data_IF_350331538662
#
_entry.id   IF_350331538662
#
_cell.length_a   1.000
_cell.length_b   1.000
_cell.length_c   1.000
_cell.angle_alpha   90.00
_cell.angle_beta   90.00
_cell.angle_gamma   90.00
#
_symmetry.space_group_name_H-M   'P 1'
#
loop_
_entity.id
_entity.type
_entity.pdbx_description
1 polymer ?
#
# COMPACT_ATOMS: atom_id res chain seq x y z
N UNK A 1 -24.33 -17.08 -6.65
CA UNK A 1 -23.30 -16.89 -7.10
C UNK A 1 -22.53 -18.73 -7.10
N UNK A 2 -23.51 -19.67 -6.67
CA UNK A 2 -23.24 -21.03 -6.28
C UNK A 2 -23.55 -21.62 -8.31
N UNK A 3 -24.58 -21.10 -8.65
CA UNK A 3 -24.25 -21.82 -10.51
C UNK A 3 -23.18 -21.35 -11.52
N UNK A 4 -22.11 -20.27 -10.92
CA UNK A 4 -21.64 -20.03 -12.34
C UNK A 4 -20.47 -20.64 -12.26
N UNK A 5 -19.37 -21.42 -13.13
CA UNK A 5 -18.32 -21.94 -12.72
C UNK A 5 -17.31 -21.40 -12.07
N UNK A 6 -16.62 -21.98 -11.10
CA UNK A 6 -14.96 -21.42 -10.06
C UNK A 6 -14.56 -20.47 -11.57
N UNK A 7 -13.83 -21.01 -13.31
CA UNK A 7 -13.10 -20.50 -14.03
C UNK A 7 -14.01 -19.08 -14.24
N UNK A 8 -15.04 -18.98 -14.77
CA UNK A 8 -15.35 -17.85 -14.83
C UNK A 8 -15.39 -16.66 -14.10
N UNK A 9 -15.58 -16.81 -12.56
CA UNK A 9 -15.78 -16.08 -11.37
C UNK A 9 -14.20 -16.01 -11.43
N UNK A 10 -13.02 -16.62 -11.18
CA UNK A 10 -11.73 -16.54 -11.54
C UNK A 10 -11.09 -15.28 -12.55
N UNK A 11 -11.62 -15.49 -13.74
CA UNK A 11 -11.48 -14.79 -14.97
C UNK A 11 -12.05 -12.79 -14.70
N UNK A 12 -13.04 -13.20 -14.31
CA UNK A 12 -13.73 -11.98 -14.11
C UNK A 12 -12.92 -11.23 -12.65
N UNK A 13 -12.54 -11.28 -11.44
CA UNK A 13 -11.99 -11.19 -10.26
C UNK A 13 -10.45 -10.75 -11.17
N UNK A 14 -9.87 -11.41 -12.14
CA UNK A 14 -8.45 -11.17 -12.63
C UNK A 14 -8.81 -9.59 -13.13
N UNK A 15 -9.82 -9.29 -13.89
CA UNK A 15 -10.20 -8.27 -14.51
C UNK A 15 -10.46 -7.29 -13.61
N UNK A 16 -11.30 -7.56 -12.66
CA UNK A 16 -11.84 -6.28 -12.23
C UNK A 16 -10.48 -5.78 -10.52
N UNK A 17 -9.58 -6.92 -10.21
CA UNK A 17 -8.45 -6.60 -9.98
C UNK A 17 -6.95 -5.85 -10.68
N UNK A 18 -7.38 -5.69 -11.80
CA UNK A 18 -6.39 -5.34 -12.80
C UNK A 18 -6.76 -3.89 -12.89
N UNK A 19 -8.19 -3.71 -12.92
CA UNK A 19 -9.05 -2.33 -12.77
C UNK A 19 -8.85 -1.57 -11.61
N UNK A 20 -9.05 -2.32 -10.46
CA UNK A 20 -8.61 -1.21 -9.35
C UNK A 20 -7.23 -0.79 -8.99
N UNK A 21 -6.36 -1.87 -9.77
CA UNK A 21 -4.63 -1.41 -9.37
C UNK A 21 -4.59 -0.86 -10.57
N UNK A 22 -5.01 -0.50 -12.14
CA UNK A 22 -4.72 0.68 -12.62
C UNK A 22 -5.34 1.60 -12.39
N UNK A 23 -6.46 2.34 -11.93
CA UNK A 23 -6.32 3.12 -11.28
C UNK A 23 -5.78 3.77 -9.74
N UNK A 24 -5.65 2.92 -9.21
CA UNK A 24 -4.49 3.15 -8.22
C UNK A 24 -3.18 3.52 -9.32
N UNK A 25 -2.48 2.51 -9.89
CA UNK A 25 -1.17 3.32 -10.78
C UNK A 25 -1.42 4.99 -11.47
N UNK A 26 -2.49 4.66 -11.61
CA UNK A 26 -3.02 6.37 -12.10
C UNK A 26 -2.95 7.38 -11.44
N UNK A 27 -2.93 7.33 -10.06
CA UNK A 27 -2.13 8.44 -8.75
C UNK A 27 -0.79 8.70 -9.31
N UNK A 28 0.12 8.06 -9.50
CA UNK A 28 1.45 7.77 -9.69
C UNK A 28 1.85 9.05 -10.90
N UNK A 29 0.81 9.51 -11.86
CA UNK A 29 0.75 10.48 -12.66
C UNK A 29 0.46 11.97 -11.97
N UNK A 30 0.38 11.77 -10.37
CA UNK A 30 0.59 13.01 -10.08
C UNK A 30 1.93 13.17 -9.51
N UNK A 31 2.49 12.06 -9.16
CA UNK A 31 3.90 11.94 -8.89
C UNK A 31 4.94 12.23 -9.59
N UNK A 32 6.50 12.60 -9.29
CA UNK A 32 7.17 13.07 -10.22
C UNK A 32 8.22 11.42 -10.23
N UNK A 33 7.68 10.95 -11.55
CA UNK A 33 8.68 9.60 -11.72
C UNK A 33 10.06 9.99 -12.47
N UNK A 34 10.66 10.68 -12.63
CA UNK A 34 11.64 11.35 -13.01
C UNK A 34 12.75 10.88 -12.05
N UNK A 35 12.14 11.26 -10.66
CA UNK A 35 12.94 11.37 -9.34
C UNK A 35 13.63 10.47 -8.85
N UNK A 36 14.78 10.09 -8.75
CA UNK A 36 15.10 8.43 -8.13
C UNK A 36 14.47 8.20 -6.64
N UNK A 37 14.32 9.20 -5.98
CA UNK A 37 13.88 9.50 -4.83
C UNK A 37 12.28 8.69 -4.86
N UNK A 38 11.41 9.25 -5.93
CA UNK A 38 9.72 8.25 -5.89
C UNK A 38 10.32 6.94 -6.14
N UNK A 39 10.70 7.13 -7.04
CA UNK A 39 11.21 5.14 -7.86
C UNK A 39 12.02 4.61 -7.16
N UNK A 40 12.46 5.00 -6.27
CA UNK A 40 13.07 4.12 -5.13
C UNK A 40 12.03 3.50 -3.96
N UNK A 41 11.01 4.30 -3.58
CA UNK A 41 10.21 4.39 -2.61
C UNK A 41 9.17 3.50 -3.00
N UNK A 42 8.54 3.71 -4.42
CA UNK A 42 7.71 3.20 -4.94
C UNK A 42 7.87 1.95 -5.46
N UNK A 43 9.68 1.16 -5.83
CA UNK A 43 10.03 -0.09 -6.09
C UNK A 43 10.58 -0.90 -4.97
N UNK A 44 10.90 -0.14 -4.00
CA UNK A 44 11.42 -0.54 -2.35
C UNK A 44 10.30 -0.90 -1.62
N UNK A 45 9.17 -0.40 -1.75
CA UNK A 45 7.95 -0.56 -0.61
C UNK A 45 6.64 -1.86 -1.72
N UNK A 46 6.84 -1.59 -2.83
CA UNK A 46 6.35 -3.21 -3.36
C UNK A 46 6.78 -4.74 -2.97
N UNK A 47 8.38 -3.93 -3.19
CA UNK A 47 9.34 -5.14 -3.00
C UNK A 47 8.84 -6.01 -1.47
N UNK A 48 9.35 -4.79 -1.14
CA UNK A 48 9.04 -5.60 0.55
C UNK A 48 7.86 -5.93 1.08
N UNK A 49 6.92 -4.87 0.81
CA UNK A 49 5.27 -5.56 0.57
C UNK A 49 4.25 -7.21 -0.15
N UNK A 50 5.27 -7.59 -0.59
CA UNK A 50 5.36 -8.91 -1.23
C UNK A 50 6.59 -9.67 -0.56
N UNK A 51 7.85 -9.18 -0.25
CA UNK A 51 8.47 -10.62 0.37
C UNK A 51 8.11 -10.62 2.16
N UNK A 52 7.84 -9.44 2.54
CA UNK A 52 7.62 -9.38 4.15
C UNK A 52 6.52 -10.33 4.31
N UNK A 53 5.28 -10.34 3.72
CA UNK A 53 4.29 -11.13 4.02
C UNK A 53 4.29 -12.73 3.55
N UNK A 54 4.92 -12.71 2.82
CA UNK A 54 5.71 -14.24 2.07
C UNK A 54 6.58 -14.96 3.29
N UNK A 55 7.18 -14.14 3.68
CA UNK A 55 8.37 -14.71 4.83
C UNK A 55 7.52 -14.96 5.87
N UNK A 56 6.26 -14.20 6.71
CA UNK A 56 5.40 -15.09 7.35
C UNK A 56 4.73 -15.92 7.10
N UNK A 57 3.88 -16.03 5.93
CA UNK A 57 3.46 -16.96 5.29
C UNK A 57 4.24 -18.07 5.76
N UNK A 58 4.92 -18.49 5.54
CA UNK A 58 6.17 -19.49 4.75
C UNK A 58 6.56 -20.06 6.27
N UNK A 59 6.53 -19.07 7.54
CA UNK A 59 7.42 -19.26 9.09
C UNK A 59 5.86 -19.71 9.41
N UNK A 60 4.68 -19.39 9.29
CA UNK A 60 3.48 -20.13 9.62
C UNK A 60 3.23 -21.42 9.45
N UNK A 61 3.35 -21.61 7.82
CA UNK A 61 3.35 -22.96 7.27
C UNK A 61 3.86 -23.75 7.52
N UNK A 62 4.96 -23.85 8.30
CA UNK A 62 6.68 -24.56 8.88
C UNK A 62 6.27 -24.51 9.80
N UNK A 63 6.55 -23.72 10.81
CA UNK A 63 5.97 -23.94 12.49
C UNK A 63 5.05 -23.74 13.21
N UNK A 64 3.86 -24.34 11.77
CA UNK A 64 2.53 -24.01 13.00
C UNK A 64 2.13 -22.15 14.04
N UNK A 65 2.86 -22.08 13.84
CA UNK A 65 2.87 -20.36 14.71
C UNK A 65 3.08 -19.33 13.88
N UNK A 66 2.96 -17.99 13.73
CA UNK A 66 3.29 -16.86 13.21
C UNK A 66 4.43 -16.31 14.00
N UNK A 67 5.76 -15.83 13.39
CA UNK A 67 6.78 -15.66 13.32
C UNK A 67 7.20 -14.77 15.05
N UNK A 68 6.22 -14.24 15.08
CA UNK A 68 5.65 -13.59 16.88
C UNK A 68 5.20 -15.03 17.72
N UNK A 69 5.67 -15.16 18.17
CA UNK A 69 5.30 -16.43 19.65
C UNK A 69 5.43 -15.96 20.58
N UNK A 70 4.70 -14.91 21.33
CA UNK A 70 4.88 -14.78 22.88
C UNK A 70 3.50 -15.93 23.70
N UNK A 71 3.90 -15.43 25.19
CA UNK A 71 2.77 -15.60 25.61
C UNK A 71 1.32 -15.10 25.61
N UNK A 72 1.55 -13.89 25.11
CA UNK A 72 0.36 -13.10 25.11
C UNK A 72 0.28 -13.00 23.80
N UNK A 73 -1.39 -13.80 23.62
CA UNK A 73 -2.28 -14.21 22.29
C UNK A 73 -2.64 -13.25 21.55
N UNK A 74 -3.24 -12.34 22.36
CA UNK A 74 -3.05 -10.81 21.57
C UNK A 74 -2.37 -9.53 20.87
N UNK A 75 -1.17 -9.86 21.26
CA UNK A 75 0.27 -9.28 21.18
C UNK A 75 0.14 -9.81 19.87
N UNK A 76 0.47 -11.19 19.93
CA UNK A 76 0.42 -12.25 18.97
C UNK A 76 -0.49 -11.83 17.51
N UNK A 77 -1.50 -11.85 17.88
CA UNK A 77 -2.60 -11.43 16.55
C UNK A 77 -2.37 -10.07 16.22
N UNK A 78 -2.21 -9.12 17.24
CA UNK A 78 -1.97 -7.62 16.93
C UNK A 78 -0.97 -7.37 16.06
N UNK A 79 -0.10 -8.26 15.61
CA UNK A 79 1.31 -8.29 14.64
C UNK A 79 1.16 -8.92 13.44
N UNK A 80 0.49 -10.44 14.30
CA UNK A 80 0.66 -11.37 12.71
C UNK A 80 -0.27 -10.57 11.44
N UNK A 81 -1.77 -10.22 11.75
CA UNK A 81 -2.70 -9.80 10.95
C UNK A 81 -2.69 -8.91 10.43
N UNK A 82 -1.79 -7.92 10.62
CA UNK A 82 -1.22 -6.81 9.51
C UNK A 82 -0.13 -6.66 8.77
N UNK A 83 0.78 -7.55 9.68
CA UNK A 83 1.81 -8.23 8.79
C UNK A 83 1.84 -9.37 7.58
N UNK A 84 0.74 -10.19 7.52
CA UNK A 84 0.14 -10.85 6.62
C UNK A 84 -0.37 -10.58 5.61
N UNK A 85 -0.81 -8.70 5.25
CA UNK A 85 -1.42 -8.69 4.57
C UNK A 85 -0.18 -7.69 3.69
N UNK A 86 -0.06 -7.32 2.30
CA UNK A 86 1.01 -7.51 1.43
C UNK A 86 0.58 -5.91 1.00
N UNK A 87 -0.86 -5.56 1.17
CA UNK A 87 -1.22 -3.93 0.71
C UNK A 87 -0.43 -3.03 2.36
N UNK A 88 -1.18 -3.58 3.31
CA UNK A 88 -0.83 -3.09 4.83
C UNK A 88 0.99 -2.60 4.72
N UNK A 89 1.65 -3.95 4.38
CA UNK A 89 3.37 -3.69 4.69
C UNK A 89 3.96 -2.75 3.64
N UNK A 90 3.26 -2.92 2.52
CA UNK A 90 3.58 -2.08 0.94
C UNK A 90 3.06 -0.29 1.89
N UNK A 91 2.19 -0.23 2.42
CA UNK A 91 1.58 1.22 2.81
C UNK A 91 2.54 1.77 3.84
N UNK A 92 2.64 0.88 4.56
CA UNK A 92 3.35 1.31 5.71
C UNK A 92 5.14 1.66 5.61
N UNK A 93 5.41 0.93 4.69
CA UNK A 93 6.96 1.50 4.15
C UNK A 93 7.01 2.32 2.88
N UNK A 94 5.95 2.60 3.13
CA UNK A 94 5.97 3.12 1.42
C UNK A 94 5.54 4.93 2.37
N UNK A 95 4.73 4.67 3.27
CA UNK A 95 4.80 6.01 4.13
C UNK A 95 5.81 6.53 5.09
N UNK A 96 6.71 5.17 5.86
CA UNK A 96 7.65 5.38 6.77
C UNK A 96 9.12 5.91 5.74
N UNK A 97 9.36 5.49 4.40
CA UNK A 97 10.28 5.90 3.53
C UNK A 97 9.67 7.49 2.73
N UNK A 98 8.78 7.85 2.87
CA UNK A 98 8.17 9.06 2.18
C UNK A 98 8.52 10.44 3.51
N UNK A 99 8.26 9.65 4.92
CA UNK A 99 8.82 10.55 5.52
C UNK A 99 10.02 10.78 6.05
N UNK A 100 10.81 9.35 5.98
CA UNK A 100 12.06 9.77 6.00
C UNK A 100 13.25 10.04 4.84
N UNK A 101 12.77 10.02 3.63
CA UNK A 101 13.36 10.58 2.81
C UNK A 101 12.90 11.78 2.69
N UNK A 102 12.14 12.87 3.35
CA UNK A 102 11.64 13.85 3.15
C UNK A 102 12.99 15.07 3.88
N UNK A 103 13.59 15.32 2.10
CA UNK A 103 13.93 16.55 2.84
C UNK A 103 12.80 17.57 2.69
N UNK A 104 13.44 18.67 4.00
CA UNK A 104 12.41 19.97 3.65
C UNK A 104 12.46 20.72 2.44
N UNK A 105 12.89 20.09 1.51
CA UNK A 105 13.02 21.08 0.27
C UNK A 105 11.33 21.61 -0.59
N UNK A 106 10.83 23.01 -1.42
CA UNK A 106 10.13 22.85 -1.86
C UNK A 106 9.59 21.61 -2.96
N UNK A 107 11.03 21.22 -3.79
CA UNK A 107 10.77 20.95 -5.05
C UNK A 107 10.59 19.41 -4.61
N UNK A 108 10.89 18.59 -3.39
CA UNK A 108 10.12 17.51 -2.61
C UNK A 108 8.59 17.22 -2.39
N UNK A 109 7.71 18.69 -2.49
CA UNK A 109 6.47 18.81 -2.45
C UNK A 109 5.93 18.56 -3.64
N UNK A 110 6.74 19.22 -4.58
CA UNK A 110 5.90 18.64 -5.94
C UNK A 110 6.15 17.28 -6.50
N UNK A 111 7.12 17.41 -6.11
CA UNK A 111 7.78 15.37 -6.42
C UNK A 111 6.85 14.56 -6.02
N UNK A 112 6.10 14.71 -5.12
CA UNK A 112 4.91 13.85 -4.19
C UNK A 112 3.40 13.87 -4.74
N UNK A 113 3.11 15.04 -6.08
CA UNK A 113 1.87 15.37 -6.34
C UNK A 113 1.53 16.22 -5.21
N UNK A 114 1.60 16.51 -4.17
CA UNK A 114 0.88 17.62 -2.80
C UNK A 114 0.32 18.90 -3.49
N UNK A 115 1.22 19.48 -4.34
CA UNK A 115 0.72 20.19 -5.25
C UNK A 115 -0.99 20.13 -5.80
N UNK A 116 -1.28 18.99 -6.50
CA UNK A 116 -2.89 18.26 -7.05
C UNK A 116 -3.66 18.48 -5.64
N UNK A 117 -3.17 17.59 -4.55
CA UNK A 117 -4.17 17.18 -3.48
C UNK A 117 -4.29 18.61 -2.63
N UNK A 118 -3.39 19.28 -2.67
CA UNK A 118 -3.82 21.13 -2.20
C UNK A 118 -5.24 21.33 -2.19
N UNK A 119 -5.47 20.82 -3.36
CA UNK A 119 -6.51 21.64 -3.92
C UNK A 119 -7.81 21.21 -3.74
N UNK A 120 -7.97 19.83 -2.81
CA UNK A 120 -8.91 18.90 -2.15
C UNK A 120 -8.54 18.99 -0.82
N UNK A 121 -7.79 19.89 -0.22
CA UNK A 121 -7.76 19.99 1.38
C UNK A 121 -8.17 21.40 1.70
N UNK A 122 -8.61 21.97 0.32
CA UNK A 122 -9.33 23.63 0.22
C UNK A 122 -10.25 23.23 0.33
N UNK A 123 -11.48 22.48 0.29
CA UNK A 123 -12.60 22.15 0.66
C UNK A 123 -13.14 22.48 1.65
N UNK A 124 -12.83 22.20 2.72
CA UNK A 124 -13.10 23.09 3.86
C UNK A 124 -12.96 24.67 4.47
N UNK A 125 -12.68 25.74 3.17
CA UNK A 125 -12.77 26.89 3.20
C UNK A 125 -13.40 27.67 2.74
N UNK A 126 -13.83 26.77 1.49
CA UNK A 126 -15.46 27.43 0.59
C UNK A 126 -16.39 28.16 1.00
N UNK A 127 -16.27 29.08 1.34
CA UNK A 127 -18.03 29.68 1.27
C UNK A 127 -18.87 29.61 0.70
N UNK A 128 -19.02 28.97 -0.55
CA UNK A 128 -20.02 29.14 -1.42
C UNK A 128 -20.80 27.74 -1.13
N UNK A 129 -20.38 26.77 -0.21
CA UNK A 129 -21.32 26.06 0.14
C UNK A 129 -22.13 25.82 1.49
N UNK A 130 -22.92 27.37 1.71
CA UNK A 130 -23.87 27.19 2.33
C UNK A 130 -24.90 28.18 1.97
#
# INVERSE_FOLDING_TARGET
FASIPAPIVAALHCLFFAYVGAGGLSLLQFCNLNSFRTKFILGFSVFMGLSIPQYFNEHTAINKYGPVHTRARWFNDMINVPFSSEAFVAGILAFFLDVTLSSKDSETRKDRGMFWWDRFRSFKSDTRSE
#
